data_IF_022442408118
#
_entry.id   IF_022442408118
#
_cell.length_a   1.000
_cell.length_b   1.000
_cell.length_c   1.000
_cell.angle_alpha   90.00
_cell.angle_beta   90.00
_cell.angle_gamma   90.00
#
_symmetry.space_group_name_H-M   'P 1'
#
loop_
_entity.id
_entity.type
_entity.pdbx_description
1 polymer ?
#
# COMPACT_ATOMS: atom_id res chain seq x y z
N UNK A 1 -14.31 -11.39 72.97
CA UNK A 1 -15.06 -11.39 71.37
C UNK A 1 -14.90 -10.12 70.37
N UNK A 2 -14.25 -9.45 70.39
CA UNK A 2 -14.26 -8.10 69.28
C UNK A 2 -12.38 -8.45 68.68
N UNK A 3 -11.62 -9.78 68.85
CA UNK A 3 -10.59 -9.65 68.02
C UNK A 3 -10.69 -10.74 67.16
N UNK A 4 -11.51 -11.77 67.44
CA UNK A 4 -11.13 -12.83 66.56
C UNK A 4 -12.29 -12.59 64.74
N UNK A 5 -13.46 -11.05 65.17
CA UNK A 5 -14.12 -10.54 63.87
C UNK A 5 -13.03 -9.77 63.02
N UNK A 6 -12.01 -8.87 64.08
CA UNK A 6 -11.17 -8.04 63.33
C UNK A 6 -10.33 -9.32 62.68
N UNK A 7 -9.73 -10.48 62.85
CA UNK A 7 -8.80 -10.86 62.04
C UNK A 7 -9.40 -11.88 60.65
N UNK A 8 -10.83 -11.58 61.05
CA UNK A 8 -11.73 -12.63 59.78
C UNK A 8 -11.66 -11.69 58.69
N UNK A 9 -12.12 -10.44 58.94
CA UNK A 9 -12.35 -8.96 58.41
C UNK A 9 -10.68 -8.86 57.04
N UNK A 10 -9.90 -9.36 57.72
CA UNK A 10 -8.85 -8.91 57.26
C UNK A 10 -7.89 -9.95 56.36
N UNK A 11 -7.93 -11.20 56.93
CA UNK A 11 -8.19 -12.55 55.89
C UNK A 11 -8.93 -12.47 54.42
N UNK A 12 -10.24 -11.65 54.19
CA UNK A 12 -11.10 -11.10 53.35
C UNK A 12 -11.04 -10.55 52.56
N UNK A 13 -9.94 -9.34 53.14
CA UNK A 13 -9.51 -8.00 52.39
C UNK A 13 -7.85 -9.04 51.74
N UNK A 14 -6.91 -9.45 52.29
CA UNK A 14 -6.44 -10.34 51.45
C UNK A 14 -6.63 -10.94 50.78
N UNK A 15 -7.86 -11.72 50.65
CA UNK A 15 -8.26 -13.02 49.69
C UNK A 15 -9.06 -12.20 48.63
N UNK A 16 -10.16 -10.98 48.64
CA UNK A 16 -10.29 -10.09 47.52
C UNK A 16 -8.95 -9.61 47.07
N UNK A 17 -7.89 -9.11 47.95
CA UNK A 17 -6.87 -8.19 46.80
C UNK A 17 -6.06 -8.94 46.13
N UNK A 18 -5.51 -10.44 46.59
CA UNK A 18 -5.54 -11.58 45.63
C UNK A 18 -6.01 -12.11 44.25
N UNK A 19 -7.62 -11.88 44.45
CA UNK A 19 -8.42 -12.01 43.30
C UNK A 19 -8.18 -10.85 42.38
N UNK A 20 -7.85 -9.48 43.26
CA UNK A 20 -7.99 -8.48 42.21
C UNK A 20 -6.83 -8.42 41.44
N UNK A 21 -5.08 -8.84 42.05
CA UNK A 21 -4.53 -8.99 41.44
C UNK A 21 -4.30 -9.67 40.55
N UNK A 22 -4.86 -10.86 40.55
CA UNK A 22 -4.62 -11.74 39.90
C UNK A 22 -5.55 -11.70 38.37
N UNK A 23 -6.84 -11.22 38.62
CA UNK A 23 -7.51 -10.47 37.57
C UNK A 23 -6.61 -9.60 36.57
N UNK A 24 -5.59 -8.39 37.20
CA UNK A 24 -4.98 -7.72 36.63
C UNK A 24 -4.33 -8.16 36.03
N UNK A 25 -3.47 -9.15 36.27
CA UNK A 25 -2.12 -10.06 35.40
C UNK A 25 -2.83 -10.78 34.41
N UNK A 26 -4.16 -11.12 34.45
CA UNK A 26 -4.42 -11.61 33.23
C UNK A 26 -5.01 -11.00 32.33
N UNK A 27 -5.49 -9.42 32.44
CA UNK A 27 -6.03 -8.63 31.90
C UNK A 27 -5.01 -7.89 31.00
N UNK A 28 -3.70 -8.16 31.81
CA UNK A 28 -2.47 -7.50 31.13
C UNK A 28 -1.83 -8.06 30.25
N UNK A 29 -1.61 -9.92 30.75
CA UNK A 29 -0.86 -10.97 29.82
C UNK A 29 -2.14 -10.88 28.59
N UNK A 30 -3.34 -10.65 28.26
CA UNK A 30 -4.57 -10.75 27.61
C UNK A 30 -3.72 -9.58 26.43
N UNK A 31 -3.65 -8.45 26.63
CA UNK A 31 -3.23 -7.37 25.88
C UNK A 31 -2.04 -7.64 25.45
N UNK A 32 -1.35 -7.78 25.89
CA UNK A 32 0.16 -8.47 25.74
C UNK A 32 0.11 -9.23 24.36
N UNK A 33 -0.66 -10.33 24.65
CA UNK A 33 -0.56 -11.49 23.83
C UNK A 33 -1.87 -10.44 22.47
N UNK A 34 -3.02 -10.01 22.79
CA UNK A 34 -2.88 -9.45 21.48
C UNK A 34 -2.55 -8.11 21.18
N UNK A 35 -1.28 -7.51 21.59
CA UNK A 35 -0.55 -6.71 21.05
C UNK A 35 0.12 -7.33 20.01
N UNK A 36 0.89 -8.47 20.42
CA UNK A 36 1.93 -9.58 19.97
C UNK A 36 1.59 -10.48 18.60
N UNK A 37 0.17 -10.90 18.53
CA UNK A 37 -0.79 -11.07 17.60
C UNK A 37 -0.85 -10.07 16.57
N UNK A 38 -1.32 -8.96 16.86
CA UNK A 38 -1.80 -8.44 15.74
C UNK A 38 -0.31 -7.38 15.63
N UNK A 39 1.04 -7.39 16.11
CA UNK A 39 2.19 -7.38 15.41
C UNK A 39 2.66 -8.26 14.52
N UNK A 40 2.63 -9.35 15.00
CA UNK A 40 2.48 -10.34 13.51
C UNK A 40 2.18 -10.51 12.46
N UNK A 41 0.78 -10.08 12.50
CA UNK A 41 -0.31 -10.36 11.78
C UNK A 41 0.55 -9.10 10.67
N UNK A 42 0.45 -8.02 11.42
CA UNK A 42 0.96 -6.74 10.61
C UNK A 42 2.72 -7.05 9.70
N UNK A 43 3.24 -8.13 10.55
CA UNK A 43 4.63 -8.21 10.01
C UNK A 43 4.46 -9.52 9.39
N UNK A 44 3.67 -10.26 8.91
CA UNK A 44 3.34 -11.50 8.64
C UNK A 44 4.24 -11.07 7.32
N UNK A 45 5.18 -11.83 6.99
CA UNK A 45 6.04 -11.69 5.42
C UNK A 45 5.18 -11.43 4.15
N UNK A 46 4.72 -10.08 3.48
CA UNK A 46 4.17 -10.16 2.30
C UNK A 46 5.13 -10.64 1.37
N UNK A 47 4.08 -11.32 0.34
CA UNK A 47 5.14 -11.98 -0.84
C UNK A 47 4.71 -10.73 -1.84
N UNK A 48 5.90 -10.76 -2.81
CA UNK A 48 5.72 -9.72 -3.92
C UNK A 48 4.81 -9.36 -4.45
N UNK A 49 3.73 -10.44 -4.74
CA UNK A 49 3.10 -10.07 -5.13
C UNK A 49 1.78 -9.78 -4.38
N UNK A 50 1.53 -9.84 -3.50
CA UNK A 50 0.54 -8.58 -2.31
C UNK A 50 0.83 -7.57 -2.44
N UNK A 51 1.77 -7.22 -1.78
CA UNK A 51 3.02 -6.34 -1.57
C UNK A 51 2.91 -5.55 -3.11
N UNK A 52 2.98 -6.22 -4.22
CA UNK A 52 2.51 -4.91 -5.56
C UNK A 52 0.92 -4.86 -5.46
N UNK A 53 0.06 -5.41 -5.06
CA UNK A 53 -1.33 -5.13 -5.14
C UNK A 53 -1.41 -3.58 -4.34
N UNK A 54 -0.92 -4.18 -3.08
CA UNK A 54 -1.19 -2.94 -2.02
C UNK A 54 -0.65 -1.56 -2.53
N UNK A 55 0.39 -1.46 -2.98
CA UNK A 55 1.61 -0.85 -3.69
C UNK A 55 0.59 -0.06 -4.68
N UNK A 56 -0.10 -0.95 -6.10
CA UNK A 56 -0.87 -0.36 -6.67
C UNK A 56 -2.02 0.36 -6.43
N UNK A 57 -3.11 -0.22 -4.85
CA UNK A 57 -4.17 0.24 -4.71
C UNK A 57 -4.15 1.72 -4.02
N UNK A 58 -3.08 2.01 -3.62
CA UNK A 58 -2.48 3.38 -2.91
C UNK A 58 -2.69 4.68 -4.51
N UNK A 59 -1.97 4.14 -5.52
CA UNK A 59 -2.42 4.67 -6.58
C UNK A 59 -4.04 6.07 -7.11
N UNK A 60 -5.13 5.11 -7.00
CA UNK A 60 -6.09 5.51 -6.81
C UNK A 60 -6.73 6.32 -5.96
N UNK A 61 -6.05 6.35 -4.52
CA UNK A 61 -6.69 6.97 -3.37
C UNK A 61 -5.87 8.45 -3.40
N UNK A 62 -4.64 8.08 -4.25
CA UNK A 62 -3.58 9.45 -4.27
C UNK A 62 -2.67 9.78 -2.65
N UNK A 63 -2.26 8.17 -2.25
CA UNK A 63 -2.01 8.12 -0.87
C UNK A 63 -0.51 7.87 -1.25
N UNK A 64 0.39 8.58 -1.84
CA UNK A 64 2.03 8.61 -2.58
C UNK A 64 2.60 8.82 -1.49
N UNK A 65 2.65 8.56 -0.15
CA UNK A 65 3.27 9.19 0.94
C UNK A 65 3.48 7.44 1.34
N UNK A 66 2.44 7.11 1.44
CA UNK A 66 2.49 5.15 1.41
C UNK A 66 3.05 4.32 0.16
N UNK A 67 3.02 4.91 -0.47
CA UNK A 67 3.81 4.35 -1.74
C UNK A 67 5.00 4.39 -1.44
N UNK A 68 6.02 5.77 -0.79
CA UNK A 68 7.05 6.22 -0.77
C UNK A 68 7.86 5.36 0.14
N UNK A 69 6.99 4.74 1.16
CA UNK A 69 7.28 4.17 2.35
C UNK A 69 7.45 2.22 2.17
N UNK A 70 7.12 1.93 0.82
CA UNK A 70 6.87 0.51 0.00
C UNK A 70 8.10 0.59 -0.53
N UNK A 71 8.98 1.41 -1.14
CA UNK A 71 10.24 1.37 -1.95
C UNK A 71 11.76 0.68 -0.93
N UNK A 72 12.49 0.03 -1.87
CA UNK A 72 13.57 0.27 -1.15
C UNK A 72 14.61 1.52 -1.79
N UNK A 73 14.96 2.12 -0.86
CA UNK A 73 15.69 3.31 -1.36
C UNK A 73 16.49 3.77 -2.31
N UNK A 74 17.84 2.62 -1.55
CA UNK A 74 19.17 2.58 -1.96
C UNK A 74 18.83 2.01 -3.92
N UNK A 75 18.24 0.73 -3.98
CA UNK A 75 18.10 0.29 -5.23
C UNK A 75 16.92 1.09 -6.05
N UNK A 76 16.55 2.05 -5.34
CA UNK A 76 15.58 3.31 -6.35
C UNK A 76 16.18 4.34 -6.93
N UNK A 77 17.87 4.52 -6.63
CA UNK A 77 18.55 5.47 -7.27
C UNK A 77 18.32 6.49 -5.58
N UNK A 78 18.31 6.71 -4.67
CA UNK A 78 17.63 7.38 -3.75
C UNK A 78 16.94 8.52 -4.13
N UNK A 79 16.01 8.12 -4.68
CA UNK A 79 14.63 9.20 -4.95
C UNK A 79 14.40 10.08 -3.83
N UNK A 80 14.49 11.25 -3.71
CA UNK A 80 13.68 12.30 -2.51
C UNK A 80 12.32 11.96 -2.79
N UNK A 81 11.83 12.23 -1.50
CA UNK A 81 10.17 11.75 -0.99
C UNK A 81 9.32 12.86 -2.10
N UNK A 82 9.98 13.93 -2.13
CA UNK A 82 9.31 15.39 -2.82
C UNK A 82 9.72 14.92 -4.74
N UNK A 83 10.30 14.56 -4.69
CA UNK A 83 10.43 14.00 -6.22
C UNK A 83 9.37 12.89 -6.99
N UNK A 84 9.54 11.72 -5.65
CA UNK A 84 8.42 10.86 -5.87
C UNK A 84 7.42 10.91 -5.64
N UNK A 85 6.90 11.94 -5.23
CA UNK A 85 5.40 12.20 -4.74
C UNK A 85 5.24 13.47 -5.84
N UNK A 86 5.64 14.04 -6.38
CA UNK A 86 5.38 14.96 -7.52
C UNK A 86 5.68 14.12 -8.23
N UNK A 87 6.24 13.20 -8.59
CA UNK A 87 6.19 12.79 -10.22
C UNK A 87 5.14 12.26 -10.54
N UNK A 88 5.05 10.77 -8.96
CA UNK A 88 3.68 10.00 -9.23
C UNK A 88 2.16 10.94 -9.63
N UNK A 89 2.14 11.89 -8.37
CA UNK A 89 0.87 13.40 -8.61
C UNK A 89 0.88 13.58 -9.40
N UNK A 90 1.83 14.34 -10.56
CA UNK A 90 1.49 15.33 -11.74
C UNK A 90 1.21 14.04 -12.81
N UNK A 91 1.91 12.49 -13.14
CA UNK A 91 1.20 11.87 -13.78
C UNK A 91 -0.34 11.23 -13.42
N UNK A 92 -0.53 10.63 -12.56
CA UNK A 92 -1.58 9.81 -12.50
C UNK A 92 -2.84 11.23 -12.21
N UNK A 93 -2.67 12.38 -11.30
CA UNK A 93 -3.30 13.28 -11.69
C UNK A 93 -3.47 13.83 -13.10
N UNK A 94 -2.38 14.16 -13.61
CA UNK A 94 -2.55 14.77 -14.98
C UNK A 94 -3.34 13.86 -16.33
N UNK A 95 -3.41 12.94 -16.10
CA UNK A 95 -4.07 11.80 -17.06
C UNK A 95 -5.55 11.92 -16.48
N UNK A 96 -5.70 12.19 -15.31
CA UNK A 96 -6.95 12.04 -14.57
C UNK A 96 -7.51 10.59 -14.49
N UNK A 97 -6.47 9.90 -13.80
CA UNK A 97 -6.58 8.38 -13.66
C UNK A 97 -8.05 8.24 -12.84
N UNK A 98 -8.20 6.84 -13.43
CA UNK A 98 -9.42 6.33 -13.04
C UNK A 98 -9.55 4.49 -12.79
N UNK A 99 -10.51 4.07 -11.84
CA UNK A 99 -11.14 2.67 -12.40
C UNK A 99 -10.10 1.52 -12.56
N UNK A 100 -8.60 2.10 -11.58
CA UNK A 100 -7.47 1.09 -11.79
C UNK A 100 -7.71 -0.39 -11.45
N UNK A 101 -7.51 -1.11 -12.08
CA UNK A 101 -7.51 -2.63 -12.07
C UNK A 101 -5.99 -3.51 -12.14
N UNK A 102 -5.95 -4.23 -11.75
CA UNK A 102 -4.78 -5.42 -11.52
C UNK A 102 -4.91 -6.57 -11.68
N UNK A 103 -4.44 -7.14 -12.96
CA UNK A 103 -4.32 -8.93 -13.50
C UNK A 103 -3.27 -9.14 -13.41
N UNK A 104 -3.49 -11.08 -13.74
CA UNK A 104 -2.22 -11.96 -13.69
C UNK A 104 -1.19 -11.21 -13.15
N UNK A 105 -1.30 -11.43 -11.58
CA UNK A 105 -0.22 -11.12 -11.00
C UNK A 105 0.72 -12.40 -10.39
N UNK A 106 1.84 -12.41 -11.02
CA UNK A 106 2.69 -13.58 -10.98
C UNK A 106 3.80 -12.97 -10.34
N UNK A 107 4.94 -13.62 -9.41
CA UNK A 107 5.89 -13.45 -8.85
C UNK A 107 7.20 -14.58 -9.74
N UNK A 108 7.85 -13.62 -10.37
CA UNK A 108 9.32 -14.76 -10.58
C UNK A 108 10.53 -14.93 -9.59
N UNK A 109 10.35 -15.93 -9.26
CA UNK A 109 11.58 -16.15 -7.82
C UNK A 109 12.91 -16.21 -8.43
N UNK A 110 13.11 -16.32 -9.98
CA UNK A 110 14.54 -16.15 -10.32
C UNK A 110 15.08 -14.55 -11.14
N UNK A 111 13.72 -14.07 -11.41
CA UNK A 111 14.28 -12.14 -11.55
C UNK A 111 13.99 -11.71 -10.11
N UNK A 112 13.33 -12.52 -9.69
CA UNK A 112 13.21 -11.64 -7.97
C UNK A 112 12.09 -10.27 -8.68
N UNK A 113 11.16 -10.72 -9.56
CA UNK A 113 10.25 -9.56 -10.57
C UNK A 113 8.68 -10.52 -10.30
N UNK A 114 7.96 -9.36 -10.26
CA UNK A 114 6.43 -9.47 -10.20
C UNK A 114 5.80 -8.87 -11.71
N UNK A 115 5.35 -9.98 -12.70
CA UNK A 115 4.50 -9.19 -13.53
C UNK A 115 3.54 -9.13 -13.42
N UNK A 116 2.66 -8.44 -13.69
CA UNK A 116 1.11 -7.90 -14.00
C UNK A 116 0.47 -7.23 -14.95
N UNK A 117 -0.42 -7.21 -15.32
CA UNK A 117 -1.75 -6.37 -16.34
C UNK A 117 -2.27 -5.66 -15.57
N UNK A 118 -1.97 -4.06 -15.86
CA UNK A 118 -2.70 -3.48 -15.48
C UNK A 118 -3.38 -2.54 -16.45
N UNK A 119 -4.71 -2.06 -16.20
CA UNK A 119 -5.35 -1.22 -16.83
C UNK A 119 -6.86 -0.33 -16.15
N UNK A 120 -6.45 0.99 -16.77
CA UNK A 120 -6.83 2.31 -16.09
C UNK A 120 -7.68 3.27 -17.15
N UNK A 121 -8.42 3.86 -16.35
CA UNK A 121 -9.44 4.91 -17.69
C UNK A 121 -8.63 6.16 -17.17
N UNK A 122 -8.58 6.80 -18.34
CA UNK A 122 -7.77 8.14 -18.25
C UNK A 122 -8.71 8.95 -19.54
N UNK A 123 -8.12 10.30 -19.32
CA UNK A 123 -8.98 11.39 -19.98
C UNK A 123 -9.15 11.25 -21.47
N UNK A 124 -7.68 10.34 -22.02
CA UNK A 124 -8.00 10.08 -23.49
C UNK A 124 -8.33 8.77 -23.97
N UNK A 125 -8.61 7.78 -22.90
CA UNK A 125 -9.88 6.52 -22.60
C UNK A 125 -9.05 5.47 -21.92
N UNK A 126 -9.47 4.07 -21.77
CA UNK A 126 -9.01 3.26 -21.27
C UNK A 126 -7.73 2.75 -22.08
N UNK A 127 -6.50 2.76 -20.88
CA UNK A 127 -5.43 2.28 -20.87
C UNK A 127 -5.20 0.89 -20.42
N UNK A 128 -4.31 -0.12 -21.12
CA UNK A 128 -3.66 -1.47 -20.65
C UNK A 128 -2.34 -1.83 -21.15
N UNK A 129 -1.84 -2.33 -20.22
CA UNK A 129 -0.63 -2.67 -20.39
C UNK A 129 0.09 -3.99 -19.61
N UNK A 130 1.11 -4.68 -20.10
CA UNK A 130 1.90 -5.69 -18.87
C UNK A 130 3.12 -4.71 -18.47
N UNK A 131 3.21 -4.98 -17.41
CA UNK A 131 4.42 -4.20 -16.94
C UNK A 131 5.11 -5.72 -15.89
N UNK A 132 6.22 -5.12 -14.97
CA UNK A 132 7.34 -6.00 -14.00
C UNK A 132 7.72 -4.98 -13.08
N UNK A 133 7.86 -5.79 -12.06
CA UNK A 133 7.84 -4.41 -10.60
C UNK A 133 9.08 -5.43 -10.23
N UNK A 134 10.46 -5.08 -9.50
CA UNK A 134 11.33 -5.98 -8.80
C UNK A 134 10.89 -5.49 -7.82
N UNK A 135 11.70 -6.56 -6.80
CA UNK A 135 11.59 -6.68 -5.89
C UNK A 135 12.89 -7.53 -5.16
N UNK A 136 13.32 -6.49 -3.96
CA UNK A 136 14.46 -6.80 -2.92
C UNK A 136 13.91 -7.51 -1.61
N UNK A 137 14.48 -8.52 -1.08
CA UNK A 137 14.06 -9.03 0.57
C UNK A 137 15.43 -8.91 1.37
N UNK A 138 14.26 -7.98 2.25
CA UNK A 138 15.25 -7.57 3.65
C UNK A 138 15.06 -8.53 4.68
N UNK A 139 15.30 -7.56 6.00
CA UNK A 139 14.80 -8.55 7.13
C UNK A 139 13.48 -7.88 7.59
N UNK A 140 12.94 -7.07 6.92
CA UNK A 140 11.37 -6.58 7.51
C UNK A 140 10.33 -7.28 6.19
N UNK A 141 11.03 -7.87 5.27
CA UNK A 141 10.32 -8.94 4.13
C UNK A 141 10.79 -7.77 2.68
N UNK A 142 9.75 -7.95 1.63
CA UNK A 142 10.14 -7.59 0.25
C UNK A 142 9.89 -6.09 0.24
N UNK A 143 10.44 -5.78 -0.06
CA UNK A 143 10.24 -3.74 -0.90
C UNK A 143 10.76 -3.55 -2.26
N UNK A 144 9.73 -2.66 -2.56
CA UNK A 144 9.85 -2.90 -4.33
C UNK A 144 11.32 -1.44 -4.85
N UNK A 145 11.53 -2.06 -5.83
CA UNK A 145 12.60 -0.97 -6.60
C UNK A 145 11.58 -0.40 -7.54
N UNK A 146 11.63 1.02 -7.13
CA UNK A 146 10.99 1.81 -7.70
C UNK A 146 11.88 2.41 -9.24
N UNK A 147 11.14 2.19 -10.32
CA UNK A 147 11.71 3.37 -11.26
C UNK A 147 10.43 3.79 -12.29
N UNK A 148 10.69 5.03 -12.83
CA UNK A 148 9.38 5.77 -13.73
C UNK A 148 8.70 4.79 -14.48
N UNK A 149 9.59 3.39 -15.00
CA UNK A 149 8.74 2.27 -15.46
C UNK A 149 7.71 1.56 -15.37
N UNK A 150 7.52 1.77 -14.14
CA UNK A 150 6.80 1.11 -13.02
C UNK A 150 5.03 2.24 -13.21
N UNK A 151 5.00 3.48 -14.04
CA UNK A 151 4.43 4.40 -13.98
C UNK A 151 3.73 3.83 -15.43
N UNK A 152 4.74 3.85 -16.38
CA UNK A 152 4.48 3.56 -17.53
C UNK A 152 5.68 2.48 -18.25
N UNK A 153 5.37 1.41 -18.86
CA UNK A 153 6.44 0.85 -19.76
C UNK A 153 7.40 1.42 -20.50
N UNK A 154 8.74 1.74 -19.83
CA UNK A 154 9.92 2.42 -21.19
C UNK A 154 9.60 3.57 -20.65
N UNK A 155 8.95 4.33 -19.84
CA UNK A 155 8.72 5.45 -19.07
C UNK A 155 10.73 5.94 -18.59
N UNK A 156 11.21 6.70 -18.94
CA UNK A 156 12.28 7.61 -18.13
C UNK A 156 11.77 8.35 -17.41
N UNK A 157 13.03 8.88 -16.94
CA UNK A 157 13.04 9.88 -16.04
C UNK A 157 12.70 11.65 -16.28
N UNK A 158 13.72 11.12 -18.14
CA UNK A 158 13.27 12.72 -18.92
C UNK A 158 11.97 12.67 -19.33
N UNK A 159 10.87 11.54 -19.29
CA UNK A 159 10.37 11.56 -19.83
C UNK A 159 8.86 12.34 -19.53
N UNK A 160 7.95 13.17 -20.36
CA UNK A 160 7.08 13.99 -20.03
C UNK A 160 5.96 13.05 -20.64
N UNK A 161 4.62 12.51 -19.40
CA UNK A 161 3.54 12.02 -19.91
C UNK A 161 2.50 13.91 -20.19
N UNK A 162 2.17 13.43 -21.78
CA UNK A 162 1.02 14.98 -21.64
C UNK A 162 -0.35 14.47 -22.69
N UNK A 163 -1.26 15.12 -22.06
CA UNK A 163 -2.03 15.02 -22.77
C UNK A 163 -3.17 15.87 -24.01
N UNK A 164 -2.68 15.90 -24.87
CA UNK A 164 -3.47 16.50 -26.21
C UNK A 164 -4.59 16.29 -26.75
N UNK A 165 -5.26 17.39 -27.03
CA UNK A 165 -6.74 17.43 -27.53
C UNK A 165 -6.69 18.01 -28.89
N UNK A 166 -7.06 17.20 -30.32
CA UNK A 166 -7.53 17.43 -31.37
C UNK A 166 -8.58 17.68 -31.71
N UNK A 167 -9.34 18.73 -31.51
CA UNK A 167 -10.63 19.15 -32.45
C UNK A 167 -10.74 18.26 -33.47
N UNK A 168 -11.56 17.80 -33.60
CA UNK A 168 -12.47 17.30 -34.93
C UNK A 168 -12.87 18.20 -35.36
N UNK A 169 -11.98 18.19 -36.91
CA UNK A 169 -12.66 18.99 -38.09
C UNK A 169 -14.43 19.15 -37.89
N UNK A 170 -15.13 20.03 -38.62
CA UNK A 170 -16.44 19.99 -38.57
C UNK A 170 -16.69 19.58 -39.98
N UNK A 171 -17.49 18.54 -39.69
CA UNK A 171 -18.12 17.76 -40.97
C UNK A 171 -18.87 19.09 -42.05
N UNK A 172 -18.69 19.72 -43.48
CA UNK A 172 -19.71 20.15 -44.16
C UNK A 172 -21.34 19.75 -43.97
N UNK A 173 -21.92 20.87 -43.43
CA UNK A 173 -23.36 20.56 -43.64
C UNK A 173 -23.61 20.08 -44.91
N UNK A 174 -23.84 19.79 -45.76
CA UNK A 174 -24.34 19.86 -47.34
C UNK A 174 -25.94 19.48 -47.36
N UNK A 175 -26.67 20.38 -48.53
CA UNK A 175 -27.90 20.41 -48.35
C UNK A 175 -27.99 19.10 -49.48
N UNK A 176 -29.33 18.69 -49.77
CA UNK A 176 -29.64 18.48 -50.55
C UNK A 176 -28.98 17.83 -52.28
N UNK A 177 -28.16 18.36 -52.47
CA UNK A 177 -27.58 18.45 -53.76
C UNK A 177 -26.35 18.36 -53.75
N UNK A 178 -25.57 18.56 -52.80
CA UNK A 178 -23.83 18.07 -52.04
C UNK A 178 -23.55 19.26 -51.87
#
# INVERSE_FOLDING_TARGET
MKAKHRTKRIQRYRKMLGIIVLMLTITLIGVVVSATVLYKRKNACKTPDTTLVEYMMHIPKQEYEEMYAMIDLESSGYISKEDFLKRNSTIYEGIEMQNMSIKNVEYVEEDKKVTYLTSFDTVAGTISFENKALFLKDEEGYQLVWDDSLIFPNLASTDKVRVSTTQAERGEILDRNG
#
